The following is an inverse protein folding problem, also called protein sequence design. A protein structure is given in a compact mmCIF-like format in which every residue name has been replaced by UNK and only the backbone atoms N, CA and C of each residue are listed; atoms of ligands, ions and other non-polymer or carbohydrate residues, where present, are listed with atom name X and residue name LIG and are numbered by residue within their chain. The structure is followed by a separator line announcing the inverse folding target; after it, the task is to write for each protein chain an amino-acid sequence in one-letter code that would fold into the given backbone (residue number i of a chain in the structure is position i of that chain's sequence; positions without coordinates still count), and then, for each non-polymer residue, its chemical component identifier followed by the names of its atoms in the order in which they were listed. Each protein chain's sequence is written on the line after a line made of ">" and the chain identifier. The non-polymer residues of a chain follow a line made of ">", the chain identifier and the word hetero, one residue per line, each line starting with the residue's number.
data_IF_674007124207
#
_entry.id   IF_674007124207
#
_cell.length_a   1.000
_cell.length_b   1.000
_cell.length_c   1.000
_cell.angle_alpha   90.00
_cell.angle_beta   90.00
_cell.angle_gamma   90.00
#
_symmetry.space_group_name_H-M   'P 1'
#
loop_
_entity.id
_entity.type
_entity.pdbx_description
1 polymer ?
#
# COMPACT_ATOMS: atom_id res chain seq x y z
N UNK A 1 -6.10 19.35 -40.44
CA UNK A 1 -4.92 18.93 -40.79
C UNK A 1 -4.61 18.16 -39.59
N UNK A 2 -4.80 16.64 -39.05
CA UNK A 2 -4.43 15.61 -39.11
C UNK A 2 -2.75 15.85 -38.15
N UNK A 3 -2.48 15.18 -37.03
CA UNK A 3 -1.85 14.20 -37.16
C UNK A 3 -2.20 13.06 -36.05
N UNK A 4 -2.94 11.79 -36.45
CA UNK A 4 -2.92 10.20 -35.46
C UNK A 4 -1.91 10.16 -34.93
N UNK A 5 -1.55 9.35 -33.52
CA UNK A 5 -0.78 8.06 -33.45
C UNK A 5 -1.35 7.56 -32.27
N UNK A 6 -2.30 6.75 -31.44
CA UNK A 6 -2.39 5.69 -31.65
C UNK A 6 -1.30 4.95 -31.61
N UNK A 7 -1.46 4.52 -29.94
CA UNK A 7 -0.88 3.27 -29.71
C UNK A 7 -1.49 2.05 -29.33
N UNK A 8 -1.82 0.97 -30.11
CA UNK A 8 -2.68 -0.17 -30.23
C UNK A 8 -1.91 -1.07 -28.87
N UNK A 9 -2.88 -1.58 -27.62
CA UNK A 9 -2.90 -2.59 -27.01
C UNK A 9 -2.81 -3.98 -28.01
N UNK A 10 -2.17 -4.79 -27.89
CA UNK A 10 -2.18 -6.46 -28.26
C UNK A 10 -2.44 -6.80 -27.01
N UNK A 11 -3.86 -7.83 -27.06
CA UNK A 11 -3.70 -9.13 -25.99
C UNK A 11 -3.34 -10.09 -26.72
N UNK A 12 -2.54 -10.52 -26.43
CA UNK A 12 -2.08 -12.09 -27.07
C UNK A 12 -2.48 -13.36 -26.67
N UNK A 13 -3.95 -13.63 -26.85
CA UNK A 13 -5.08 -14.89 -26.45
C UNK A 13 -3.64 -16.34 -26.95
N UNK A 14 -3.90 -16.63 -26.19
CA UNK A 14 -3.67 -18.59 -26.45
C UNK A 14 -3.39 -19.08 -25.03
N UNK A 15 -3.88 -20.18 -24.45
CA UNK A 15 -5.03 -20.96 -25.06
C UNK A 15 -5.45 -22.51 -24.27
N UNK A 16 -7.08 -22.39 -24.16
CA UNK A 16 -7.16 -23.70 -23.45
C UNK A 16 -6.58 -24.78 -24.05
N UNK A 17 -6.74 -25.58 -23.14
CA UNK A 17 -7.21 -27.17 -23.29
C UNK A 17 -5.80 -27.95 -22.59
N UNK A 18 -6.42 -28.35 -21.49
CA UNK A 18 -6.58 -30.67 -21.19
C UNK A 18 -7.13 -30.60 -19.71
N UNK A 19 -8.24 -31.15 -19.33
CA UNK A 19 -8.66 -32.48 -19.53
C UNK A 19 -8.88 -33.01 -17.70
N UNK A 20 -10.14 -33.07 -17.76
CA UNK A 20 -10.70 -33.61 -16.62
C UNK A 20 -10.61 -35.55 -16.80
N UNK A 21 -10.03 -35.91 -15.92
CA UNK A 21 -10.60 -37.39 -15.58
C UNK A 21 -9.98 -37.60 -14.25
N UNK A 22 -11.41 -37.83 -13.62
CA UNK A 22 -11.82 -38.13 -12.38
C UNK A 22 -11.34 -38.90 -11.68
N UNK A 23 -10.99 -39.22 -10.09
CA UNK A 23 -11.35 -40.18 -9.73
C UNK A 23 -11.73 -39.95 -8.21
N UNK A 24 -13.59 -40.26 -7.84
CA UNK A 24 -13.36 -40.38 -6.37
C UNK A 24 -13.05 -41.33 -5.87
N UNK A 25 -12.03 -41.00 -4.92
CA UNK A 25 -12.36 -42.43 -3.22
C UNK A 25 -12.46 -41.69 -2.01
N UNK A 26 -12.83 -42.55 -1.55
CA UNK A 26 -13.36 -42.26 -0.12
C UNK A 26 -12.16 -41.79 0.88
N UNK A 27 -12.58 -40.62 1.46
CA UNK A 27 -11.17 -40.30 2.37
C UNK A 27 -11.93 -39.58 3.76
N UNK A 28 -11.51 -40.02 5.45
CA UNK A 28 -12.41 -39.49 5.77
C UNK A 28 -12.63 -38.27 6.48
N UNK A 29 -13.84 -38.01 6.90
CA UNK A 29 -14.19 -36.63 7.40
C UNK A 29 -12.77 -36.00 7.64
N UNK A 30 -12.48 -34.91 6.71
CA UNK A 30 -11.08 -34.00 6.94
C UNK A 30 -12.52 -32.89 7.45
N UNK A 31 -12.54 -32.95 8.66
CA UNK A 31 -12.91 -31.58 9.75
C UNK A 31 -11.94 -30.58 8.59
N UNK A 32 -12.51 -29.89 7.82
CA UNK A 32 -12.53 -28.48 7.28
C UNK A 32 -11.65 -27.56 8.33
N UNK A 33 -10.45 -27.75 8.90
CA UNK A 33 -9.56 -26.99 9.54
C UNK A 33 -9.52 -25.86 8.17
N UNK A 34 -10.13 -25.26 7.74
CA UNK A 34 -9.87 -23.86 6.94
C UNK A 34 -8.73 -23.28 7.32
N UNK A 35 -7.28 -24.38 6.89
CA UNK A 35 -5.93 -23.81 7.92
C UNK A 35 -5.93 -22.64 6.10
N UNK A 36 -6.96 -21.94 6.56
CA UNK A 36 -6.99 -20.51 5.68
C UNK A 36 -4.94 -20.08 6.16
N UNK A 37 -4.10 -20.52 5.25
CA UNK A 37 -2.53 -20.03 4.98
C UNK A 37 -2.87 -18.17 4.51
N UNK A 38 -3.61 -17.55 5.46
CA UNK A 38 -3.54 -16.12 4.86
C UNK A 38 -2.22 -15.70 5.11
N UNK A 39 -1.66 -15.52 3.86
CA UNK A 39 -0.31 -15.13 3.30
C UNK A 39 -1.04 -13.10 3.36
N UNK A 40 -0.92 -12.24 4.23
CA UNK A 40 -1.33 -11.16 4.38
C UNK A 40 -0.32 -10.40 4.58
N UNK A 41 -0.16 -9.03 3.57
CA UNK A 41 1.16 -8.21 3.72
C UNK A 41 0.53 -6.86 3.78
N UNK A 42 -0.03 -6.71 4.41
CA UNK A 42 -0.39 -5.44 4.78
C UNK A 42 -0.08 -3.79 5.79
N UNK A 43 -0.06 -2.58 5.32
CA UNK A 43 0.28 -1.61 6.56
C UNK A 43 -0.76 -0.77 6.93
N UNK A 44 -1.10 -0.70 8.26
CA UNK A 44 -1.75 0.24 8.73
C UNK A 44 -0.86 1.32 9.58
N UNK A 45 -1.63 2.71 9.60
CA UNK A 45 -0.52 3.55 10.40
C UNK A 45 -1.77 4.95 10.80
N UNK A 46 -1.25 5.72 11.86
CA UNK A 46 -2.11 6.77 11.99
C UNK A 46 -2.09 7.90 13.54
N UNK A 47 -1.78 9.42 12.26
CA UNK A 47 -1.18 9.94 13.60
C UNK A 47 -1.07 11.68 13.43
N UNK A 48 -0.16 12.39 13.66
CA UNK A 48 0.03 13.66 13.54
C UNK A 48 1.08 13.97 13.37
N UNK A 49 1.69 14.94 12.92
CA UNK A 49 2.70 15.85 13.20
C UNK A 49 2.81 17.27 12.57
N UNK A 50 3.72 17.88 13.69
CA UNK A 50 3.53 19.35 13.54
C UNK A 50 3.74 20.04 11.76
N UNK A 51 2.52 20.98 11.47
CA UNK A 51 2.82 21.50 9.45
C UNK A 51 4.02 22.50 9.86
N UNK A 52 4.52 22.01 8.31
CA UNK A 52 5.76 22.81 7.95
C UNK A 52 5.31 24.00 7.54
N UNK A 53 4.14 24.33 7.14
CA UNK A 53 3.70 26.29 6.78
C UNK A 53 3.57 26.96 8.36
N UNK A 54 2.99 26.63 9.34
CA UNK A 54 3.02 27.28 10.69
C UNK A 54 2.28 25.85 11.97
N UNK A 55 1.67 27.09 12.97
CA UNK A 55 1.37 26.58 13.93
C UNK A 55 0.05 26.08 13.77
N UNK A 56 0.33 24.60 13.62
CA UNK A 56 -0.89 23.52 13.18
C UNK A 56 -0.57 21.90 13.09
N UNK A 57 -1.25 21.54 13.18
CA UNK A 57 -1.10 19.91 12.78
C UNK A 57 -1.61 19.52 11.30
N UNK A 58 -1.00 18.53 10.89
CA UNK A 58 -0.98 17.84 9.81
C UNK A 58 -1.52 16.26 10.12
N UNK A 59 -2.92 15.76 10.40
CA UNK A 59 -3.34 14.56 10.41
C UNK A 59 -2.82 13.60 9.25
N UNK A 60 -2.29 12.34 9.69
CA UNK A 60 -2.44 11.10 8.42
C UNK A 60 -3.05 9.90 8.69
N UNK A 61 -3.40 9.32 7.56
CA UNK A 61 -3.95 8.04 7.72
C UNK A 61 -4.02 7.14 6.91
N UNK A 62 -3.70 5.69 6.99
CA UNK A 62 -3.34 4.66 5.51
C UNK A 62 -4.28 3.15 6.38
N UNK A 63 -4.29 2.30 5.14
CA UNK A 63 -4.43 1.18 4.96
C UNK A 63 -4.52 0.40 3.65
N UNK A 64 -3.25 -0.07 3.78
CA UNK A 64 -2.87 -0.65 2.23
C UNK A 64 -1.96 -1.54 1.93
N UNK A 65 -2.30 -2.64 1.32
CA UNK A 65 -1.71 -4.09 1.03
C UNK A 65 -2.39 -4.71 0.41
N UNK A 66 -2.48 -6.03 1.00
CA UNK A 66 -2.74 -7.44 0.40
C UNK A 66 -3.14 -8.16 1.79
N UNK A 67 -4.51 -7.54 2.71
CA UNK A 67 -5.26 -8.44 3.82
C UNK A 67 -5.60 -9.49 3.63
N UNK A 68 -6.32 -10.42 2.19
CA UNK A 68 -6.56 -11.17 2.90
C UNK A 68 -5.96 -12.83 1.80
N UNK A 69 -4.94 -12.93 2.48
CA UNK A 69 -4.35 -14.20 1.70
C UNK A 69 -3.88 -14.17 0.23
N UNK A 70 -3.08 -14.82 -0.55
CA UNK A 70 -1.87 -14.72 -1.65
C UNK A 70 -3.12 -14.49 -2.92
N UNK A 71 -4.52 -14.25 -3.18
CA UNK A 71 -5.16 -14.18 -4.30
C UNK A 71 -5.88 -12.74 -3.78
N UNK A 72 -5.81 -12.14 -2.03
CA UNK A 72 -6.32 -10.58 -2.00
C UNK A 72 -5.79 -9.82 -2.87
N UNK A 73 -6.71 -8.56 -3.72
CA UNK A 73 -6.02 -7.69 -4.64
C UNK A 73 -5.69 -6.82 -4.07
N UNK A 74 -4.71 -6.26 -4.39
CA UNK A 74 -4.47 -4.69 -3.72
C UNK A 74 -5.30 -3.75 -3.79
N UNK A 75 -5.59 -3.35 -1.88
CA UNK A 75 -6.25 -2.45 -1.84
C UNK A 75 -5.78 -1.38 -1.09
N UNK A 76 -5.99 -0.12 -1.16
CA UNK A 76 -5.37 0.55 0.33
C UNK A 76 -6.55 2.16 0.04
N UNK A 77 -5.97 2.82 1.03
CA UNK A 77 -6.74 4.30 1.76
C UNK A 77 -5.19 5.03 2.16
N UNK A 78 -5.06 6.30 1.59
CA UNK A 78 -4.19 6.75 2.17
C UNK A 78 -4.97 8.47 2.26
N UNK A 79 -4.51 9.19 3.41
CA UNK A 79 -5.48 10.78 4.05
C UNK A 79 -4.36 11.49 4.48
N UNK A 80 -4.30 12.52 4.02
CA UNK A 80 -3.72 13.55 4.59
C UNK A 80 -4.03 14.40 4.95
N UNK A 81 -4.63 15.48 5.76
CA UNK A 81 -4.82 16.47 5.97
C UNK A 81 -3.89 17.75 6.65
N UNK A 82 -3.25 19.02 6.40
CA UNK A 82 -2.57 19.84 6.52
C UNK A 82 -3.38 20.90 7.17
N UNK A 83 -4.25 20.81 8.46
CA UNK A 83 -4.90 22.54 9.20
C UNK A 83 -4.08 23.54 8.87
N UNK A 84 -2.73 23.88 8.72
CA UNK A 84 -2.21 25.32 8.70
C UNK A 84 -1.96 25.72 7.19
N UNK A 85 -1.76 24.41 6.52
CA UNK A 85 -1.95 24.77 4.85
C UNK A 85 -3.29 24.91 4.17
N UNK A 86 -4.52 24.07 5.32
CA UNK A 86 -5.38 23.94 4.49
C UNK A 86 -5.55 23.40 3.12
N UNK A 87 -4.28 22.26 2.91
CA UNK A 87 -4.23 21.28 1.98
C UNK A 87 -4.84 20.02 2.69
N UNK A 88 -5.13 19.21 1.79
CA UNK A 88 -5.67 17.75 1.87
C UNK A 88 -5.02 17.04 0.71
N UNK A 89 -4.48 16.05 1.42
CA UNK A 89 -4.37 14.77 -0.08
C UNK A 89 -4.73 13.47 0.44
N UNK A 90 -6.05 13.10 -0.81
CA UNK A 90 -6.28 11.44 -0.84
C UNK A 90 -6.07 10.30 -2.01
N UNK A 91 -5.68 9.62 -1.71
CA UNK A 91 -5.24 8.81 -2.49
C UNK A 91 -6.59 8.01 -3.48
N UNK A 92 -6.54 8.38 -5.01
CA UNK A 92 -7.98 7.68 -5.06
C UNK A 92 -7.61 6.20 -5.36
N UNK A 93 -6.29 6.03 -5.75
CA UNK A 93 -6.07 4.54 -5.77
C UNK A 93 -4.45 4.04 -5.41
N UNK A 94 -4.60 2.72 -5.69
CA UNK A 94 -2.97 1.93 -5.38
C UNK A 94 -2.63 1.51 -6.34
N UNK A 95 -1.65 1.66 -6.82
CA UNK A 95 -1.46 0.63 -8.49
C UNK A 95 0.16 0.10 -8.07
N UNK A 96 0.60 0.34 -6.94
CA UNK A 96 1.99 -0.51 -6.32
C UNK A 96 1.81 -0.64 -5.00
N UNK A 97 2.65 -1.90 -4.41
CA UNK A 97 2.67 -1.80 -2.70
C UNK A 97 3.97 -2.80 -2.90
N UNK A 98 4.79 -2.47 -2.00
CA UNK A 98 5.86 -2.91 -1.83
C UNK A 98 6.69 -2.56 -0.46
N UNK A 99 8.40 -3.31 -0.55
CA UNK A 99 9.01 -2.81 0.55
C UNK A 99 10.13 -3.75 0.93
N UNK A 100 11.55 -2.83 1.29
CA UNK A 100 12.81 -3.44 1.32
C UNK A 100 13.00 -4.44 2.91
N UNK A 101 12.98 -5.57 3.22
CA UNK A 101 13.80 -6.60 4.07
C UNK A 101 14.59 -7.65 3.06
N UNK A 102 15.65 -7.47 2.56
CA UNK A 102 16.73 -7.60 2.15
C UNK A 102 16.52 -9.40 1.39
N UNK A 103 15.96 -9.94 0.31
CA UNK A 103 15.74 -10.86 -0.39
C UNK A 103 15.29 -12.39 0.11
N UNK A 104 14.00 -12.53 0.10
CA UNK A 104 13.27 -13.81 0.55
C UNK A 104 12.09 -14.18 1.68
N UNK A 105 11.04 -13.30 1.54
CA UNK A 105 10.47 -12.85 2.05
C UNK A 105 10.31 -12.98 4.11
N UNK A 106 10.73 -11.82 4.54
CA UNK A 106 11.53 -12.44 6.13
C UNK A 106 10.59 -11.71 6.39
N UNK A 107 10.12 -11.83 7.51
CA UNK A 107 9.40 -11.75 8.94
C UNK A 107 10.28 -10.10 9.34
N UNK A 108 10.03 -9.27 9.58
CA UNK A 108 9.27 -8.43 10.46
C UNK A 108 9.06 -8.98 11.41
N UNK A 109 10.27 -9.10 12.58
CA UNK A 109 9.72 -9.25 14.20
C UNK A 109 9.39 -8.07 14.86
N UNK A 110 9.04 -7.93 15.82
CA UNK A 110 9.04 -7.22 16.87
C UNK A 110 10.25 -5.56 16.82
N UNK A 111 11.41 -6.59 16.41
CA UNK A 111 12.34 -6.01 16.70
C UNK A 111 13.47 -5.59 15.26
N UNK A 112 13.05 -5.55 14.27
CA UNK A 112 13.39 -5.52 13.31
C UNK A 112 12.25 -3.93 12.41
N UNK A 113 13.58 -3.23 11.77
CA UNK A 113 12.70 -1.87 10.98
C UNK A 113 12.41 -2.65 9.50
N UNK A 114 10.84 -2.30 9.53
CA UNK A 114 10.46 -2.78 8.69
C UNK A 114 9.36 -1.69 7.59
N UNK A 115 9.88 -2.03 6.21
CA UNK A 115 9.45 -0.55 5.35
C UNK A 115 8.45 -1.11 4.72
N UNK A 116 7.54 -0.13 4.17
CA UNK A 116 6.62 -0.80 3.25
C UNK A 116 6.66 0.11 2.01
N UNK A 117 6.42 0.23 1.27
CA UNK A 117 6.12 1.89 0.05
C UNK A 117 4.62 1.43 -0.43
N UNK A 118 3.63 2.31 -1.29
CA UNK A 118 3.31 2.06 -2.48
C UNK A 118 2.98 3.26 -3.24
N UNK A 119 2.34 2.96 -4.62
CA UNK A 119 2.39 4.57 -5.29
C UNK A 119 0.80 4.27 -5.83
N UNK A 120 0.33 5.42 -6.56
CA UNK A 120 -1.00 5.84 -6.60
C UNK A 120 -1.35 6.89 -7.12
N UNK A 121 -2.54 7.04 -7.88
CA UNK A 121 -2.65 8.45 -8.27
C UNK A 121 -3.52 8.79 -6.88
N UNK A 122 -3.43 10.31 -6.65
CA UNK A 122 -3.85 11.11 -5.58
C UNK A 122 -4.00 12.27 -5.86
N UNK A 123 -5.42 12.83 -5.42
CA UNK A 123 -5.79 14.45 -5.71
C UNK A 123 -5.42 14.76 -4.27
N UNK A 124 -4.40 16.24 -4.69
CA UNK A 124 -3.96 17.60 -3.83
C UNK A 124 -5.38 18.25 -3.52
N UNK A 125 -5.94 19.18 -2.58
CA UNK A 125 -6.46 19.77 -3.19
C UNK A 125 -5.96 21.15 -1.54
N UNK A 126 -5.67 22.11 -2.63
CA UNK A 126 -5.24 23.75 -1.82
C UNK A 126 -6.54 24.67 -1.31
N UNK A 127 -6.38 25.61 -0.69
CA UNK A 127 -7.45 26.36 -0.58
C UNK A 127 -7.90 26.98 -2.12
N UNK A 128 -7.53 27.36 -3.41
CA UNK A 128 -7.76 27.55 -4.50
C UNK A 128 -7.20 26.85 -5.78
N UNK A 129 -6.98 25.76 -5.04
CA UNK A 129 -7.05 24.48 -6.58
C UNK A 129 -6.94 23.22 -6.13
N UNK A 130 -7.08 22.25 -7.20
CA UNK A 130 -7.29 20.67 -7.17
C UNK A 130 -6.56 19.98 -8.08
N UNK A 131 -5.39 19.18 -7.85
CA UNK A 131 -4.71 18.61 -8.71
C UNK A 131 -4.47 17.03 -8.69
N UNK A 132 -4.20 16.68 -9.71
CA UNK A 132 -4.21 14.91 -9.68
C UNK A 132 -2.41 15.16 -9.54
N UNK A 133 -2.04 13.83 -8.47
CA UNK A 133 -0.65 13.23 -9.00
C UNK A 133 -0.46 12.42 -8.55
N UNK A 134 0.93 11.61 -8.98
CA UNK A 134 1.22 10.41 -9.03
C UNK A 134 1.72 10.55 -7.47
N UNK A 135 1.49 10.07 -6.23
CA UNK A 135 1.68 9.90 -5.07
C UNK A 135 2.54 8.43 -5.12
N UNK A 136 4.04 8.52 -4.37
CA UNK A 136 4.79 7.97 -3.39
C UNK A 136 4.59 7.95 -2.08
N UNK A 137 4.29 6.83 -1.39
CA UNK A 137 4.11 6.88 0.23
C UNK A 137 5.18 5.37 1.17
N UNK A 138 6.07 6.06 1.13
CA UNK A 138 6.90 5.45 2.40
C UNK A 138 6.67 5.51 3.70
N UNK A 139 6.76 4.28 4.61
CA UNK A 139 6.69 4.16 5.86
C UNK A 139 7.46 3.31 6.59
N UNK A 140 8.02 3.48 7.47
CA UNK A 140 8.91 2.73 8.22
C UNK A 140 8.64 2.40 9.61
N UNK A 141 8.51 1.18 10.18
CA UNK A 141 7.81 0.76 11.36
C UNK A 141 9.72 0.22 12.04
N UNK A 142 10.11 1.07 13.28
CA UNK A 142 11.36 0.68 13.69
C UNK A 142 11.24 0.30 15.47
N UNK A 143 10.03 -0.08 15.60
CA UNK A 143 9.68 -0.36 17.34
C UNK A 143 10.16 0.92 18.25
N UNK A 144 10.66 1.82 18.23
CA UNK A 144 11.38 2.68 18.96
C UNK A 144 10.54 4.24 18.01
N UNK A 145 10.66 4.16 17.01
CA UNK A 145 10.31 5.65 16.60
C UNK A 145 9.90 5.32 15.10
N UNK A 146 8.79 6.09 14.42
CA UNK A 146 7.98 5.47 12.82
C UNK A 146 8.47 6.64 12.14
N UNK A 147 8.27 6.07 10.55
CA UNK A 147 9.02 7.40 9.92
C UNK A 147 7.73 7.34 8.36
N UNK A 148 7.53 8.36 7.80
CA UNK A 148 6.56 7.96 6.74
C UNK A 148 6.84 9.54 5.66
N UNK A 149 7.18 9.13 4.62
CA UNK A 149 7.77 10.01 3.63
C UNK A 149 6.17 9.94 2.37
N UNK A 150 6.43 11.03 2.12
CA UNK A 150 5.20 10.95 1.17
C UNK A 150 6.21 11.98 -0.60
N UNK A 151 5.72 11.66 -1.02
CA UNK A 151 6.25 12.41 -2.44
C UNK A 151 5.09 12.60 -3.14
N UNK A 152 5.36 13.13 -4.24
CA UNK A 152 4.24 13.57 -5.41
C UNK A 152 5.39 13.66 -6.08
N UNK A 153 5.45 12.48 -7.38
CA UNK A 153 5.88 12.26 -8.11
C UNK A 153 6.18 13.19 -9.47
N UNK A 154 7.68 13.89 -9.76
CA UNK A 154 7.83 14.98 -10.19
C UNK A 154 7.56 15.84 -9.53
N UNK A 155 7.43 16.15 -7.89
CA UNK A 155 7.36 17.28 -7.19
C UNK A 155 8.22 16.87 -6.03
N UNK A 156 8.35 18.01 -4.80
CA UNK A 156 8.90 17.62 -3.56
C UNK A 156 8.32 16.82 -2.88
N UNK A 157 8.70 16.48 -2.24
CA UNK A 157 8.24 15.34 -1.03
C UNK A 157 8.57 15.69 0.36
N UNK A 158 8.08 14.92 1.68
CA UNK A 158 8.20 15.41 3.15
C UNK A 158 8.18 14.19 3.46
N UNK A 159 9.24 14.04 4.22
CA UNK A 159 9.37 13.34 5.65
C UNK A 159 9.26 13.47 7.19
N UNK A 160 8.89 12.80 7.65
CA UNK A 160 8.25 13.09 9.47
C UNK A 160 9.28 11.45 9.73
N UNK A 161 9.69 11.95 11.12
CA UNK A 161 9.74 11.44 12.23
C UNK A 161 8.20 11.23 13.07
N UNK A 162 8.23 10.45 13.70
CA UNK A 162 7.05 9.63 14.15
C UNK A 162 7.22 9.19 15.86
N UNK A 163 6.64 9.47 16.79
CA UNK A 163 6.55 8.23 17.74
C UNK A 163 6.51 6.95 17.65
N UNK A 164 6.65 5.53 18.72
CA UNK A 164 6.49 4.41 17.80
C UNK A 164 5.17 4.58 18.12
N UNK A 165 4.58 3.33 17.17
CA UNK A 165 3.21 2.79 17.56
C UNK A 165 2.17 3.62 16.14
N UNK A 166 3.07 4.42 15.59
CA UNK A 166 1.74 5.23 14.66
C UNK A 166 2.40 4.08 13.20
N UNK A 167 2.31 3.43 13.26
CA UNK A 167 2.77 2.62 11.97
C UNK A 167 2.83 1.30 12.71
N UNK A 168 2.08 0.37 11.66
CA UNK A 168 2.23 -0.91 11.90
C UNK A 168 2.36 -2.23 10.28
N UNK A 169 3.51 -3.12 10.57
CA UNK A 169 3.40 -3.85 8.88
C UNK A 169 2.66 -5.09 9.62
N UNK A 170 1.18 -5.50 9.28
CA UNK A 170 0.76 -6.38 9.16
C UNK A 170 1.39 -7.80 8.06
N UNK A 171 2.06 -8.76 8.72
CA UNK A 171 2.32 -9.91 7.65
C UNK A 171 2.04 -11.25 8.66
N UNK A 172 1.85 -12.07 7.63
CA UNK A 172 1.84 -13.75 8.20
C UNK A 172 3.33 -14.41 7.32
N UNK A 173 3.82 -15.95 8.20
CA UNK A 173 4.71 -16.24 7.71
C UNK A 173 4.42 -17.11 6.37
N UNK A 174 4.61 -16.45 5.17
CA UNK A 174 4.69 -16.98 4.02
C UNK A 174 5.94 -18.00 3.88
N UNK A 175 5.94 -19.15 3.72
CA UNK A 175 6.76 -20.46 3.84
C UNK A 175 7.49 -20.46 2.36
#
# INVERSE_FOLDING_TARGET
>A
MKWLATMKWTIGTAALASLFVGVFSLLPDHEAHAQATACFDFTTGGGWFQSSFGDGKANFGFNVGYKNGPDSPLKGEFNLVDHAANVTIKMLTVDTYGGEGNGTGHRCSPTQICDRFWTGTAEITFPDAVFACRLFVEVVDRGSNDSIHVACLDYTGFAFELPAGNIEVHKAACL
#
